data_IF_373473485539
#
_entry.id   IF_373473485539
#
_cell.length_a   1.000
_cell.length_b   1.000
_cell.length_c   1.000
_cell.angle_alpha   90.00
_cell.angle_beta   90.00
_cell.angle_gamma   90.00
#
_symmetry.space_group_name_H-M   'P 1'
#
loop_
_entity.id
_entity.type
_entity.pdbx_description
1 polymer ?
#
# COMPACT_ATOMS: atom_id res chain seq x y z
N UNK A 1 -88.45 67.24 19.47
CA UNK A 1 -87.84 68.04 19.86
C UNK A 1 -86.15 67.40 20.43
N UNK A 2 -84.87 67.54 19.93
CA UNK A 2 -83.73 68.00 20.58
C UNK A 2 -82.85 66.44 21.10
N UNK A 3 -82.42 65.45 20.48
CA UNK A 3 -81.43 65.05 20.51
C UNK A 3 -80.07 65.88 21.35
N UNK A 4 -78.65 64.99 22.31
CA UNK A 4 -78.50 63.36 22.35
C UNK A 4 -77.33 63.89 23.44
N UNK A 5 -77.14 62.61 23.93
CA UNK A 5 -75.62 62.25 24.35
C UNK A 5 -75.13 61.24 24.93
N UNK A 6 -74.96 60.35 23.98
CA UNK A 6 -74.15 58.96 24.09
C UNK A 6 -72.51 59.30 24.40
N UNK A 7 -72.21 59.08 25.69
CA UNK A 7 -71.00 59.42 26.22
C UNK A 7 -70.31 58.78 27.87
N UNK A 8 -70.07 57.26 27.46
CA UNK A 8 -69.33 56.84 28.68
C UNK A 8 -68.83 55.62 28.56
N UNK A 9 -67.79 55.56 28.42
CA UNK A 9 -67.32 53.90 28.48
C UNK A 9 -66.74 53.20 27.34
N UNK A 10 -65.83 54.00 27.02
CA UNK A 10 -64.60 53.65 26.28
C UNK A 10 -63.43 53.45 26.58
N UNK A 11 -62.82 52.84 27.47
CA UNK A 11 -61.21 53.38 27.94
C UNK A 11 -61.07 51.96 28.24
N UNK A 12 -60.56 50.76 26.99
CA UNK A 12 -59.36 49.70 27.61
C UNK A 12 -58.87 49.24 26.59
N UNK A 13 -57.65 50.56 26.86
CA UNK A 13 -56.61 50.53 26.13
C UNK A 13 -55.69 50.91 27.24
N UNK A 14 -54.34 50.19 27.24
CA UNK A 14 -52.84 50.75 27.73
C UNK A 14 -52.60 49.40 28.65
N UNK A 15 -51.49 48.80 28.33
CA UNK A 15 -50.85 47.75 28.84
C UNK A 15 -50.39 46.57 28.19
N UNK A 16 -49.59 46.52 27.11
CA UNK A 16 -48.84 45.65 26.63
C UNK A 16 -47.26 46.31 26.55
N UNK A 17 -46.80 45.91 27.81
CA UNK A 17 -45.67 46.05 27.95
C UNK A 17 -44.42 44.90 27.19
N UNK A 18 -44.43 45.37 26.09
CA UNK A 18 -43.53 44.07 25.19
C UNK A 18 -42.04 44.13 25.89
N UNK A 19 -41.93 44.03 26.94
CA UNK A 19 -40.18 43.40 27.18
C UNK A 19 -39.39 42.85 25.92
N UNK A 20 -38.33 43.35 25.80
CA UNK A 20 -37.48 42.96 25.04
C UNK A 20 -36.41 42.17 25.76
N UNK A 21 -36.51 40.89 25.71
CA UNK A 21 -36.13 40.01 25.45
C UNK A 21 -34.41 40.02 25.50
N UNK A 22 -33.48 39.91 26.72
CA UNK A 22 -32.65 40.19 26.03
C UNK A 22 -31.60 39.24 24.83
N UNK A 23 -30.73 39.60 24.14
CA UNK A 23 -29.97 38.47 22.97
C UNK A 23 -28.58 38.66 23.56
N UNK A 24 -28.14 37.42 23.24
CA UNK A 24 -26.80 37.62 23.28
C UNK A 24 -26.16 37.99 21.76
N UNK A 25 -24.92 38.78 22.23
CA UNK A 25 -24.41 39.23 21.02
C UNK A 25 -22.92 39.61 21.15
N UNK A 26 -21.94 40.10 20.73
CA UNK A 26 -20.72 40.48 20.87
C UNK A 26 -20.46 42.23 20.57
N UNK A 27 -19.29 42.40 21.09
CA UNK A 27 -18.80 44.04 20.44
C UNK A 27 -17.49 43.43 20.49
N UNK A 28 -16.55 44.55 19.87
CA UNK A 28 -15.19 44.66 19.74
C UNK A 28 -14.62 43.27 18.81
N UNK A 29 -15.64 42.65 17.97
CA UNK A 29 -14.79 41.38 17.58
C UNK A 29 -13.92 41.97 16.30
N UNK A 30 -12.34 41.50 16.49
CA UNK A 30 -11.55 41.53 15.81
C UNK A 30 -10.43 40.36 15.62
N UNK A 31 -10.46 40.27 13.92
CA UNK A 31 -9.89 38.91 13.18
C UNK A 31 -8.18 39.13 12.83
N UNK A 32 -7.29 38.37 13.20
CA UNK A 32 -6.08 38.68 13.17
C UNK A 32 -5.32 37.22 12.82
N UNK A 33 -4.76 37.46 11.38
CA UNK A 33 -3.86 36.48 10.90
C UNK A 33 -2.42 37.10 10.98
N UNK A 34 -1.67 36.00 11.40
CA UNK A 34 -0.30 35.95 11.75
C UNK A 34 0.56 34.81 11.61
N UNK A 35 1.65 35.14 10.48
CA UNK A 35 2.10 34.34 9.73
C UNK A 35 3.69 33.89 10.50
N UNK A 36 3.99 33.39 10.93
CA UNK A 36 5.13 32.59 11.74
C UNK A 36 7.13 32.41 10.66
N UNK A 37 7.40 33.76 10.62
CA UNK A 37 8.90 33.78 9.83
C UNK A 37 8.92 34.50 10.23
N UNK A 38 10.69 34.37 10.33
CA UNK A 38 11.23 35.36 10.98
C UNK A 38 11.81 36.23 9.58
N UNK A 39 11.54 37.54 9.51
CA UNK A 39 11.85 38.55 8.68
C UNK A 39 10.18 39.22 7.27
N UNK A 40 9.03 38.60 7.67
CA UNK A 40 8.27 39.21 7.35
C UNK A 40 7.33 40.24 7.95
N UNK A 41 8.14 41.27 6.57
CA UNK A 41 7.75 42.66 7.16
C UNK A 41 6.49 43.47 6.43
N UNK A 42 5.72 42.24 6.29
CA UNK A 42 3.92 42.81 6.08
C UNK A 42 2.97 42.50 6.93
N UNK A 43 2.02 43.11 7.06
CA UNK A 43 1.35 43.51 8.00
C UNK A 43 0.01 42.61 8.10
N UNK A 44 0.09 41.61 9.63
CA UNK A 44 -1.12 40.55 9.53
C UNK A 44 -2.54 41.55 9.24
N UNK A 45 -3.12 40.95 8.35
CA UNK A 45 -4.19 41.02 8.26
C UNK A 45 -5.58 41.27 9.54
N UNK A 46 -6.07 42.10 9.70
CA UNK A 46 -7.17 42.66 10.87
C UNK A 46 -8.33 43.09 10.41
N UNK A 47 -9.05 42.36 10.30
CA UNK A 47 -10.28 42.96 10.25
C UNK A 47 -11.55 43.04 11.41
N UNK A 48 -12.43 43.82 11.74
CA UNK A 48 -13.56 44.27 12.16
C UNK A 48 -14.90 43.59 12.09
N UNK A 49 -14.70 42.25 13.04
CA UNK A 49 -16.55 41.55 12.95
C UNK A 49 -17.03 42.15 13.57
N UNK A 50 -18.51 42.12 12.89
CA UNK A 50 -20.06 43.09 13.38
C UNK A 50 -21.08 41.87 13.59
N UNK A 51 -21.48 42.08 14.59
CA UNK A 51 -22.70 41.02 14.64
C UNK A 51 -23.36 41.42 13.70
N UNK A 52 -23.70 39.70 12.91
CA UNK A 52 -25.25 39.62 11.96
C UNK A 52 -24.31 39.91 10.43
N UNK A 53 -23.64 40.71 10.44
CA UNK A 53 -23.00 40.15 9.13
C UNK A 53 -21.05 40.13 8.54
N UNK A 54 -21.91 39.36 7.71
CA UNK A 54 -20.50 38.42 7.26
C UNK A 54 -19.72 38.86 7.00
N UNK A 55 -18.32 38.61 6.84
CA UNK A 55 -17.35 39.26 5.79
C UNK A 55 -17.18 39.03 4.78
N UNK A 56 -17.07 39.85 3.60
CA UNK A 56 -17.19 39.77 2.34
C UNK A 56 -15.77 39.23 1.92
N UNK A 57 -15.20 39.15 1.99
CA UNK A 57 -13.29 38.70 1.83
C UNK A 57 -13.20 37.23 2.62
N UNK A 58 -12.77 36.62 2.11
CA UNK A 58 -12.57 35.17 2.32
C UNK A 58 -11.04 35.19 3.12
N UNK A 59 -10.75 34.72 3.86
CA UNK A 59 -9.79 35.04 4.74
C UNK A 59 -8.72 33.68 4.55
N UNK A 60 -7.78 34.12 4.11
CA UNK A 60 -6.68 33.20 3.46
C UNK A 60 -5.55 32.55 4.88
N UNK A 61 -5.28 31.22 5.17
CA UNK A 61 -4.48 30.71 5.66
C UNK A 61 -3.62 29.86 5.38
N UNK A 62 -2.45 29.98 5.46
CA UNK A 62 -0.96 29.42 4.81
C UNK A 62 -1.16 27.98 5.60
N UNK A 63 0.41 27.35 5.91
CA UNK A 63 0.58 26.19 6.07
C UNK A 63 1.10 26.51 7.29
N UNK A 64 1.12 27.40 8.13
CA UNK A 64 2.17 28.04 9.83
C UNK A 64 1.71 29.15 10.33
N UNK A 65 -0.11 29.87 9.74
CA UNK A 65 -0.74 30.97 9.92
C UNK A 65 -1.58 30.51 11.17
N UNK A 66 -1.29 31.15 12.16
CA UNK A 66 -1.83 31.82 13.50
C UNK A 66 -3.24 32.61 13.00
N UNK A 67 -4.10 31.96 13.33
CA UNK A 67 -5.56 32.87 13.41
C UNK A 67 -5.89 33.12 14.54
N UNK A 68 -6.30 34.67 14.87
CA UNK A 68 -6.96 34.55 16.38
C UNK A 68 -7.79 35.68 16.34
N UNK A 69 -8.62 35.55 17.13
CA UNK A 69 -10.02 35.77 16.77
C UNK A 69 -10.33 36.71 18.47
N UNK A 70 -10.44 38.07 18.91
CA UNK A 70 -10.79 38.32 20.03
C UNK A 70 -12.07 39.07 20.17
N UNK A 71 -12.75 38.90 20.42
CA UNK A 71 -14.23 39.44 20.70
C UNK A 71 -14.72 39.69 22.16
N UNK A 72 -15.78 40.52 22.37
CA UNK A 72 -16.52 40.90 24.17
C UNK A 72 -17.59 40.53 23.98
N UNK A 73 -17.97 39.68 24.47
CA UNK A 73 -19.50 38.86 24.68
C UNK A 73 -19.75 39.78 25.59
N UNK A 74 -21.54 39.84 25.12
CA UNK A 74 -22.93 40.68 25.76
C UNK A 74 -23.36 40.18 26.45
N UNK A 75 -24.88 40.75 26.74
CA UNK A 75 -25.91 39.96 27.08
C UNK A 75 -26.79 41.22 26.94
N UNK A 76 -27.24 41.68 25.79
CA UNK A 76 -27.84 43.47 25.81
C UNK A 76 -26.81 43.59 25.84
N UNK A 77 -26.99 45.29 26.87
CA UNK A 77 -25.64 46.16 26.56
C UNK A 77 -25.09 45.94 27.42
N UNK A 78 -24.90 44.65 28.45
CA UNK A 78 -24.23 44.29 29.66
C UNK A 78 -23.38 43.64 29.21
N UNK A 79 -21.58 43.34 29.53
CA UNK A 79 -20.52 42.57 28.96
C UNK A 79 -20.76 41.48 30.32
N UNK A 80 -21.29 39.78 29.63
CA UNK A 80 -21.22 39.07 30.55
C UNK A 80 -20.70 37.87 29.94
N UNK A 81 -20.21 36.88 30.83
CA UNK A 81 -19.90 35.56 30.42
C UNK A 81 -20.71 34.39 29.93
N UNK A 82 -21.17 34.10 28.90
CA UNK A 82 -22.02 33.00 28.38
C UNK A 82 -21.58 32.03 29.43
N UNK A 83 -22.59 30.47 29.21
CA UNK A 83 -21.99 29.74 29.78
C UNK A 83 -21.82 28.70 28.66
N UNK A 84 -22.10 29.07 27.41
CA UNK A 84 -21.34 28.35 26.24
C UNK A 84 -20.90 29.00 24.92
N UNK A 85 -19.48 29.32 24.74
CA UNK A 85 -18.83 29.90 23.70
C UNK A 85 -18.15 28.90 23.25
N UNK A 86 -18.31 28.81 21.23
CA UNK A 86 -17.28 28.17 20.64
C UNK A 86 -17.69 29.09 19.43
N UNK A 87 -15.97 28.78 18.38
CA UNK A 87 -16.08 28.90 17.20
C UNK A 87 -16.22 27.50 16.31
N UNK A 88 -17.52 27.46 15.48
CA UNK A 88 -17.36 26.29 14.50
C UNK A 88 -17.09 26.48 13.21
N UNK A 89 -16.39 25.64 12.78
CA UNK A 89 -15.57 25.82 11.57
C UNK A 89 -16.53 24.70 10.82
N UNK A 90 -16.95 25.03 9.66
CA UNK A 90 -17.33 23.84 9.05
C UNK A 90 -17.32 23.40 7.85
N UNK A 91 -16.75 22.17 7.16
CA UNK A 91 -17.17 22.49 6.13
C UNK A 91 -18.62 21.72 5.02
N UNK A 92 -18.95 22.72 4.78
CA UNK A 92 -20.65 22.31 3.90
C UNK A 92 -20.61 20.95 2.61
N UNK A 93 -19.72 20.95 2.15
CA UNK A 93 -19.22 19.64 1.04
C UNK A 93 -19.40 18.04 1.51
N UNK A 94 -18.39 18.70 2.29
CA UNK A 94 -17.90 17.20 3.27
C UNK A 94 -18.52 17.16 4.44
N UNK A 95 -19.81 17.69 4.85
CA UNK A 95 -21.14 18.04 5.94
C UNK A 95 -19.87 17.66 7.74
N UNK A 96 -18.34 18.32 7.10
CA UNK A 96 -17.44 17.87 8.99
C UNK A 96 -17.17 19.34 9.51
N UNK A 97 -18.00 18.92 10.75
CA UNK A 97 -17.46 20.35 11.51
C UNK A 97 -17.05 20.46 12.70
N UNK A 98 -16.36 21.06 13.12
CA UNK A 98 -15.31 21.11 14.51
C UNK A 98 -15.42 22.16 15.21
N UNK A 99 -15.42 22.29 16.57
CA UNK A 99 -15.80 23.64 17.71
C UNK A 99 -14.60 23.53 18.26
N UNK A 100 -14.38 25.14 18.33
CA UNK A 100 -13.14 25.18 19.37
C UNK A 100 -13.49 26.47 20.48
N UNK A 101 -13.46 26.11 21.43
CA UNK A 101 -13.96 26.71 22.76
C UNK A 101 -13.12 28.01 22.89
N UNK A 102 -14.12 29.33 23.17
CA UNK A 102 -13.55 30.81 23.29
C UNK A 102 -12.83 30.64 25.20
N UNK A 103 -11.72 31.28 25.39
CA UNK A 103 -11.23 31.60 26.59
C UNK A 103 -11.85 32.63 26.92
N UNK A 104 -12.30 32.88 27.73
CA UNK A 104 -13.68 33.58 28.16
C UNK A 104 -13.49 34.13 29.43
N UNK A 105 -13.39 35.60 29.84
CA UNK A 105 -12.99 36.31 31.03
C UNK A 105 -14.17 36.24 31.75
N UNK A 106 -14.39 36.83 32.80
CA UNK A 106 -15.50 37.59 33.32
C UNK A 106 -15.41 38.61 33.07
N UNK A 107 -14.91 39.49 32.49
CA UNK A 107 -15.10 40.81 32.15
C UNK A 107 -16.05 40.50 30.39
N UNK A 108 -16.55 39.20 30.01
CA UNK A 108 -17.02 39.15 28.79
C UNK A 108 -15.96 38.90 27.90
N UNK A 109 -14.78 39.05 27.93
CA UNK A 109 -14.25 39.74 26.92
C UNK A 109 -13.25 37.43 26.38
N UNK A 110 -13.29 37.52 25.31
CA UNK A 110 -12.85 36.15 24.60
C UNK A 110 -12.17 36.23 23.78
N UNK A 111 -11.41 34.62 23.74
CA UNK A 111 -10.26 35.07 22.92
C UNK A 111 -9.66 33.44 22.20
N UNK A 112 -9.91 32.90 21.07
CA UNK A 112 -9.42 31.85 20.55
C UNK A 112 -8.36 31.95 19.61
N UNK A 113 -7.71 31.06 19.15
CA UNK A 113 -6.54 30.81 18.40
C UNK A 113 -6.49 29.56 17.43
N UNK A 114 -6.41 29.04 16.40
CA UNK A 114 -6.07 28.54 15.99
C UNK A 114 -5.18 28.25 14.98
N UNK A 115 -4.16 27.22 14.80
CA UNK A 115 -3.12 27.18 13.60
C UNK A 115 -2.94 26.10 12.98
N UNK A 116 -3.24 26.60 11.46
CA UNK A 116 -3.07 25.79 10.29
C UNK A 116 -1.60 24.61 10.76
N UNK A 117 -1.81 23.57 10.96
CA UNK A 117 -0.30 22.52 10.97
C UNK A 117 -1.11 21.40 10.11
N UNK A 118 0.00 21.18 9.11
CA UNK A 118 -0.65 19.62 9.00
C UNK A 118 0.32 18.76 9.92
N UNK A 119 -0.09 17.91 10.50
CA UNK A 119 0.20 16.67 11.55
C UNK A 119 1.00 15.72 11.20
N UNK A 120 2.75 15.60 11.41
CA UNK A 120 3.58 15.07 10.66
C UNK A 120 3.58 13.79 10.85
N UNK A 121 2.32 12.82 11.17
CA UNK A 121 1.99 11.93 11.88
C UNK A 121 2.61 10.56 10.52
N UNK A 122 3.09 11.20 9.35
CA UNK A 122 3.73 10.37 7.98
C UNK A 122 4.68 9.96 8.64
N UNK A 123 5.78 10.49 9.50
CA UNK A 123 7.58 9.54 9.91
C UNK A 123 7.51 8.25 10.62
N UNK A 124 6.13 8.09 11.25
CA UNK A 124 6.23 6.74 11.80
C UNK A 124 5.50 5.79 11.25
N UNK A 125 4.76 5.67 10.31
CA UNK A 125 3.65 5.07 9.62
C UNK A 125 4.96 4.76 8.15
N UNK A 126 5.61 5.88 7.72
CA UNK A 126 6.83 5.92 6.52
C UNK A 126 7.89 4.57 6.98
N UNK A 127 8.68 4.50 8.72
CA UNK A 127 9.67 3.64 9.00
C UNK A 127 9.06 2.01 8.75
N UNK A 128 7.22 2.28 8.87
CA UNK A 128 7.22 0.77 9.37
C UNK A 128 6.87 0.35 7.85
N UNK A 129 7.01 0.95 6.65
CA UNK A 129 6.79 0.47 5.28
C UNK A 129 7.95 0.64 4.80
N UNK A 130 8.65 1.56 4.81
CA UNK A 130 10.32 1.68 4.79
C UNK A 130 10.83 -0.20 5.28
N UNK A 131 11.02 -0.24 6.43
CA UNK A 131 11.35 -1.74 7.18
C UNK A 131 10.43 -2.95 6.60
N UNK A 132 8.96 -2.46 6.04
CA UNK A 132 8.39 -3.76 5.55
C UNK A 132 8.78 -4.20 3.80
N UNK A 133 9.23 -2.80 3.13
CA UNK A 133 9.52 -2.91 2.02
C UNK A 133 11.27 -3.78 2.00
N UNK A 134 11.78 -3.16 2.66
CA UNK A 134 13.46 -3.57 3.06
C UNK A 134 13.38 -5.22 3.40
N UNK A 135 12.43 -5.60 3.76
CA UNK A 135 12.71 -6.96 4.53
C UNK A 135 11.79 -7.94 2.62
N UNK A 136 11.54 -6.96 1.94
CA UNK A 136 10.24 -7.74 0.98
C UNK A 136 11.46 -8.27 -0.95
N UNK A 137 11.64 -6.75 -1.00
CA UNK A 137 12.74 -6.16 -2.29
C UNK A 137 14.08 -6.28 -2.56
N UNK A 138 14.77 -7.63 -1.51
CA UNK A 138 16.12 -8.57 -2.26
C UNK A 138 15.94 -9.26 -2.97
N UNK A 139 15.31 -9.43 -3.88
CA UNK A 139 14.87 -10.71 -5.27
C UNK A 139 14.11 -9.85 -6.39
N UNK A 140 14.86 -9.07 -7.53
CA UNK A 140 15.03 -8.74 -8.50
C UNK A 140 15.34 -6.99 -9.11
N UNK A 141 16.56 -7.08 -8.95
CA UNK A 141 17.53 -5.96 -9.80
C UNK A 141 16.98 -6.03 -11.40
N UNK A 142 16.46 -5.53 -12.00
CA UNK A 142 16.16 -5.24 -13.66
C UNK A 142 16.10 -4.31 -13.87
N UNK A 143 16.61 -3.23 -14.52
CA UNK A 143 15.98 -1.55 -14.76
C UNK A 143 14.96 -1.80 -15.95
N UNK A 144 14.79 -0.23 -16.15
CA UNK A 144 13.13 -0.40 -17.72
C UNK A 144 13.67 -0.27 -18.64
N UNK A 145 13.65 -0.47 -19.82
CA UNK A 145 13.42 -0.15 -21.05
C UNK A 145 12.65 -0.67 -22.16
N UNK A 146 11.62 0.35 -22.70
CA UNK A 146 11.51 0.60 -23.97
C UNK A 146 10.08 -0.77 -24.39
N UNK A 147 8.63 0.40 -24.76
CA UNK A 147 8.08 0.28 -25.71
C UNK A 147 7.24 -1.39 -25.78
N UNK A 148 5.59 -0.91 -26.09
CA UNK A 148 4.97 -1.46 -26.97
C UNK A 148 4.30 -2.91 -27.12
N UNK A 149 3.29 -2.49 -27.14
CA UNK A 149 1.71 -3.67 -28.05
C UNK A 149 1.57 -4.90 -27.29
N UNK A 150 0.38 -4.49 -26.69
CA UNK A 150 -1.17 -5.31 -27.09
C UNK A 150 -1.15 -6.79 -27.22
N UNK A 151 -2.26 -7.01 -26.27
CA UNK A 151 -3.76 -7.71 -26.57
C UNK A 151 -3.54 -9.61 -26.17
N UNK A 152 -4.18 -9.68 -25.33
CA UNK A 152 -5.15 -10.70 -25.43
C UNK A 152 -5.32 -12.20 -25.53
N UNK A 153 -5.38 -13.01 -24.50
CA UNK A 153 -6.73 -14.23 -24.42
C UNK A 153 -6.51 -15.33 -23.74
N UNK A 154 -7.08 -15.35 -22.50
CA UNK A 154 -8.02 -16.46 -21.82
C UNK A 154 -7.06 -18.09 -22.23
N UNK A 155 -6.91 -18.55 -20.65
CA UNK A 155 -7.69 -19.96 -20.54
C UNK A 155 -6.88 -20.39 -19.05
N UNK A 156 -7.44 -21.20 -17.74
CA UNK A 156 -6.94 -21.47 -16.55
C UNK A 156 -7.25 -22.98 -16.61
N UNK A 157 -5.74 -23.60 -16.29
CA UNK A 157 -5.33 -24.99 -15.67
C UNK A 157 -4.72 -24.23 -14.66
N UNK A 158 -5.30 -25.75 -13.80
CA UNK A 158 -4.93 -26.16 -11.99
C UNK A 158 -3.77 -26.41 -12.11
N UNK A 159 -3.20 -25.50 -11.10
CA UNK A 159 -1.63 -26.41 -10.79
C UNK A 159 -2.04 -25.54 -9.22
N UNK A 160 -1.47 -26.80 -8.25
CA UNK A 160 -1.40 -26.78 -6.83
C UNK A 160 0.50 -26.66 -6.86
N UNK A 161 0.90 -25.38 -5.95
CA UNK A 161 2.45 -25.97 -5.42
C UNK A 161 2.05 -25.53 -4.10
N UNK A 162 3.09 -27.20 -3.52
CA UNK A 162 3.29 -27.34 -2.53
C UNK A 162 4.33 -26.46 -1.71
N UNK A 163 3.96 -26.04 -0.43
CA UNK A 163 4.59 -25.07 0.71
C UNK A 163 5.74 -25.58 0.92
N UNK A 164 7.27 -24.83 0.52
CA UNK A 164 8.53 -24.83 0.77
C UNK A 164 8.78 -24.12 1.80
N UNK A 165 8.31 -24.20 2.82
CA UNK A 165 8.58 -23.32 3.64
C UNK A 165 10.38 -22.81 3.75
N UNK A 166 10.65 -21.51 3.33
CA UNK A 166 11.96 -20.93 3.73
C UNK A 166 12.17 -20.41 4.57
N UNK A 167 12.60 -21.26 6.13
CA UNK A 167 12.71 -20.37 6.97
C UNK A 167 14.54 -19.48 6.81
N UNK A 168 13.87 -18.23 6.62
CA UNK A 168 15.03 -17.26 7.16
C UNK A 168 15.04 -17.04 8.52
N UNK A 169 16.38 -17.24 8.81
CA UNK A 169 16.84 -17.54 10.28
C UNK A 169 17.04 -15.42 10.28
N UNK A 170 16.47 -15.38 11.51
CA UNK A 170 16.64 -13.63 12.02
C UNK A 170 17.98 -13.32 12.42
N UNK A 171 18.40 -12.02 12.32
CA UNK A 171 19.88 -12.03 13.20
C UNK A 171 19.36 -11.32 14.11
N UNK A 172 19.96 -11.92 15.38
CA UNK A 172 19.53 -11.50 17.05
C UNK A 172 20.32 -10.49 17.05
N UNK A 173 20.44 -9.31 16.38
CA UNK A 173 20.57 -8.11 16.66
C UNK A 173 20.22 -6.75 16.66
N UNK A 174 18.95 -6.49 16.69
CA UNK A 174 18.17 -5.35 16.14
C UNK A 174 17.41 -5.18 17.89
N UNK A 175 17.85 -5.79 18.66
CA UNK A 175 17.12 -5.64 20.35
C UNK A 175 17.95 -4.76 21.07
N UNK A 176 19.14 -4.90 21.10
CA UNK A 176 20.85 -3.87 21.72
C UNK A 176 20.41 -2.16 21.56
N UNK A 177 19.83 -1.83 20.42
CA UNK A 177 20.06 -0.11 20.23
C UNK A 177 18.76 0.67 20.63
N UNK A 178 17.40 -0.77 21.18
CA UNK A 178 16.13 0.21 21.90
C UNK A 178 16.14 0.72 22.86
N UNK A 179 16.81 0.25 23.62
CA UNK A 179 16.75 0.01 25.45
C UNK A 179 17.54 1.20 25.89
N UNK A 180 18.26 2.27 24.56
CA UNK A 180 19.62 3.00 25.78
C UNK A 180 19.19 4.94 25.16
N UNK A 181 17.74 5.03 24.67
CA UNK A 181 17.57 6.35 24.59
C UNK A 181 16.84 6.60 25.47
N UNK A 182 16.35 7.32 26.62
CA UNK A 182 16.03 8.44 27.53
C UNK A 182 15.85 9.34 26.69
N UNK A 183 14.32 9.50 26.00
CA UNK A 183 13.77 11.08 25.56
C UNK A 183 12.72 10.84 24.40
N UNK A 184 12.18 9.70 24.51
CA UNK A 184 11.16 9.39 23.75
C UNK A 184 9.64 10.76 24.43
N UNK A 185 10.03 11.60 23.46
CA UNK A 185 8.38 12.95 23.74
C UNK A 185 7.19 12.30 23.88
N UNK A 186 6.58 12.34 24.40
CA UNK A 186 5.16 11.40 24.89
C UNK A 186 4.38 12.00 23.54
N UNK A 187 3.43 10.98 23.48
CA UNK A 187 2.60 12.02 22.02
C UNK A 187 1.99 13.08 22.01
N UNK A 188 2.56 13.79 21.57
CA UNK A 188 2.07 15.41 21.49
C UNK A 188 0.75 15.59 21.10
N UNK A 189 -0.60 14.87 22.05
CA UNK A 189 -1.66 15.09 22.24
C UNK A 189 -1.92 16.67 21.67
N UNK A 190 -2.73 16.07 20.43
CA UNK A 190 -3.46 17.03 19.60
C UNK A 190 -3.39 18.46 20.18
N UNK A 191 -2.88 19.72 20.02
CA UNK A 191 -3.00 20.70 20.96
C UNK A 191 -4.60 21.28 20.54
N UNK A 192 -5.76 21.59 21.19
CA UNK A 192 -7.24 21.67 20.82
C UNK A 192 -7.11 22.99 20.05
N UNK A 193 -5.69 23.75 19.35
CA UNK A 193 -5.45 24.98 18.44
C UNK A 193 -4.99 24.43 17.05
N UNK A 194 -5.01 23.29 16.94
CA UNK A 194 -4.44 22.36 15.63
C UNK A 194 -5.71 22.65 14.42
N UNK A 195 -6.13 22.81 13.58
CA UNK A 195 -6.70 22.83 12.15
C UNK A 195 -6.47 21.37 11.80
N UNK A 196 -7.91 20.74 11.94
CA UNK A 196 -7.51 18.61 11.34
C UNK A 196 -7.18 18.98 10.24
N UNK A 197 -6.22 17.62 9.53
CA UNK A 197 -5.50 17.48 7.96
C UNK A 197 -6.73 17.93 6.88
N UNK A 198 -8.35 17.04 7.67
CA UNK A 198 -9.16 16.99 6.45
C UNK A 198 -9.92 18.39 6.38
N UNK A 199 -9.63 19.34 6.44
CA UNK A 199 -10.36 20.62 6.75
C UNK A 199 -8.66 21.74 6.12
N UNK A 200 -7.34 21.00 5.74
CA UNK A 200 -6.72 21.62 5.29
C UNK A 200 -6.65 21.27 3.26
N UNK A 201 -7.75 20.55 3.07
CA UNK A 201 -7.40 20.24 1.72
C UNK A 201 -7.81 21.33 0.68
N UNK A 202 -6.97 21.11 -0.51
CA UNK A 202 -6.97 22.46 -1.39
C UNK A 202 -8.80 22.53 -2.17
N UNK A 203 -8.64 24.13 -2.45
CA UNK A 203 -10.24 24.19 -2.54
C UNK A 203 -11.30 24.27 -1.79
N UNK A 204 -11.37 23.63 -0.70
CA UNK A 204 -11.90 23.94 0.59
C UNK A 204 -12.62 25.02 1.05
N UNK A 205 -13.48 25.38 1.10
CA UNK A 205 -14.32 26.79 1.78
C UNK A 205 -14.75 26.56 2.91
N UNK A 206 -14.63 26.66 3.80
CA UNK A 206 -14.80 26.84 5.41
C UNK A 206 -15.60 27.72 5.95
N UNK A 207 -17.02 27.22 6.32
CA UNK A 207 -17.31 28.64 6.42
C UNK A 207 -17.61 28.54 8.25
N UNK A 208 -17.15 29.60 9.23
CA UNK A 208 -17.11 29.48 10.01
C UNK A 208 -18.55 30.43 10.68
N UNK A 209 -18.53 30.05 12.10
CA UNK A 209 -19.90 30.50 12.76
C UNK A 209 -18.90 30.51 14.22
N UNK A 210 -19.68 31.82 14.90
CA UNK A 210 -19.92 32.46 16.34
C UNK A 210 -21.00 31.48 16.84
N UNK A 211 -21.14 30.95 18.15
CA UNK A 211 -22.21 30.23 18.57
C UNK A 211 -21.85 30.95 20.17
N UNK A 212 -23.20 31.20 20.39
CA UNK A 212 -22.59 32.11 22.02
C UNK A 212 -24.06 31.91 22.57
N UNK A 213 -24.66 30.83 23.85
CA UNK A 213 -25.37 30.62 24.33
C UNK A 213 -25.18 30.74 26.26
N UNK A 214 -26.39 30.86 26.47
CA UNK A 214 -26.32 30.94 28.21
C UNK A 214 -28.14 30.18 28.70
N UNK A 215 -27.90 29.26 29.55
CA UNK A 215 -29.12 28.57 30.25
C UNK A 215 -30.07 30.08 30.80
N UNK A 216 -31.15 30.75 30.59
CA UNK A 216 -32.48 31.73 31.08
C UNK A 216 -32.65 32.41 30.17
N UNK A 217 -33.16 33.56 30.19
CA UNK A 217 -34.26 34.14 29.23
C UNK A 217 -33.65 35.07 28.34
N UNK A 218 -32.19 34.54 27.80
CA UNK A 218 -31.81 35.69 27.02
C UNK A 218 -31.66 34.43 25.88
N UNK A 219 -33.20 33.55 25.32
CA UNK A 219 -33.09 32.88 24.45
C UNK A 219 -33.96 33.26 23.20
N UNK A 220 -33.31 33.36 21.81
CA UNK A 220 -32.38 32.53 21.63
C UNK A 220 -30.96 33.19 21.57
N UNK A 221 -29.88 31.77 22.03
CA UNK A 221 -28.91 32.32 21.83
C UNK A 221 -28.23 32.92 20.34
N UNK A 222 -26.85 33.50 20.13
CA UNK A 222 -26.40 33.18 19.29
C UNK A 222 -25.58 32.79 18.44
N UNK A 223 -25.79 32.32 17.01
CA UNK A 223 -25.85 31.53 16.25
C UNK A 223 -25.76 32.39 14.93
N UNK A 224 -24.81 32.74 14.30
CA UNK A 224 -24.30 33.35 12.76
C UNK A 224 -22.83 32.77 12.53
N UNK A 225 -22.70 33.13 10.76
CA UNK A 225 -21.68 32.81 10.29
C UNK A 225 -20.63 34.03 10.22
N UNK A 226 -19.73 34.36 10.72
CA UNK A 226 -18.90 35.39 10.75
C UNK A 226 -17.82 35.75 9.73
N UNK A 227 -17.41 34.48 8.97
CA UNK A 227 -16.40 34.68 7.83
C UNK A 227 -15.83 33.33 7.03
N UNK A 228 -15.26 33.43 5.98
CA UNK A 228 -15.26 32.27 5.02
C UNK A 228 -13.43 31.78 5.38
N UNK A 229 -12.85 31.03 5.60
CA UNK A 229 -11.54 30.22 5.63
C UNK A 229 -11.46 29.69 4.15
N UNK A 230 -10.76 30.25 3.62
CA UNK A 230 -9.51 29.44 2.72
C UNK A 230 -8.64 28.92 3.27
N UNK A 231 -8.27 27.41 3.04
CA UNK A 231 -6.95 27.21 3.40
C UNK A 231 -6.17 26.89 1.98
N UNK A 232 -4.83 28.04 1.80
CA UNK A 232 -4.05 28.10 0.32
C UNK A 232 -3.17 26.67 0.97
N UNK A 233 -3.25 25.84 -0.10
CA UNK A 233 -2.30 24.50 -0.56
C UNK A 233 -1.07 24.77 0.00
N UNK A 234 -0.31 24.47 0.74
CA UNK A 234 1.27 24.53 0.81
C UNK A 234 1.69 23.65 -0.37
N UNK A 235 2.24 24.40 -1.35
CA UNK A 235 3.49 23.85 -2.02
C UNK A 235 2.76 23.26 -3.22
N UNK A 236 2.76 23.30 -4.54
CA UNK A 236 2.24 23.09 -5.74
C UNK A 236 3.29 21.31 -5.83
N UNK A 237 4.13 21.30 -5.39
CA UNK A 237 5.24 19.99 -5.70
C UNK A 237 4.82 18.92 -4.44
N UNK A 238 4.47 19.26 -3.32
CA UNK A 238 4.27 17.92 -2.32
C UNK A 238 2.16 17.66 -2.55
N UNK A 239 2.58 16.42 -2.79
CA UNK A 239 1.10 15.83 -2.71
C UNK A 239 0.51 15.98 -1.29
N UNK A 240 -0.55 16.45 -0.88
CA UNK A 240 -0.97 16.17 0.45
C UNK A 240 -1.29 14.50 0.56
N UNK A 241 -1.02 14.05 1.32
CA UNK A 241 -1.23 12.77 1.45
C UNK A 241 -2.69 12.20 1.73
N UNK A 242 -3.39 11.74 0.76
CA UNK A 242 -4.68 11.39 0.55
C UNK A 242 -5.32 10.95 2.16
N UNK A 243 -5.18 11.75 3.05
CA UNK A 243 -5.88 11.18 3.97
C UNK A 243 -7.47 11.14 4.85
N UNK A 244 -8.00 10.51 3.41
CA UNK A 244 -9.06 10.06 2.83
C UNK A 244 -8.64 8.84 4.42
N UNK A 245 -8.85 8.68 5.32
CA UNK A 245 -9.17 7.25 6.11
C UNK A 245 -10.72 6.60 5.32
N UNK A 246 -9.39 5.09 4.94
CA UNK A 246 -11.15 4.15 4.02
C UNK A 246 -12.40 4.44 4.51
N UNK A 247 -13.07 4.72 3.67
CA UNK A 247 -14.85 4.77 3.86
C UNK A 247 -14.74 3.35 4.96
N UNK A 248 -14.98 3.34 6.40
CA UNK A 248 -15.13 2.12 6.92
C UNK A 248 -15.59 0.94 6.43
N UNK A 249 -16.90 1.37 5.70
CA UNK A 249 -18.25 0.53 5.30
C UNK A 249 -18.25 1.14 3.39
N UNK A 250 -16.58 0.93 2.50
CA UNK A 250 -16.54 1.49 1.60
C UNK A 250 -16.46 0.15 0.99
N UNK A 251 -16.37 0.75 -0.94
CA UNK A 251 -16.25 -0.34 -1.28
C UNK A 251 -14.39 -0.08 -1.44
N UNK A 252 -13.63 -1.59 -1.09
CA UNK A 252 -12.29 -1.94 -1.38
C UNK A 252 -12.15 -1.49 -2.58
N UNK A 253 -11.07 -0.97 -3.37
CA UNK A 253 -10.37 -1.23 -4.57
C UNK A 253 -10.17 -3.01 -5.17
N UNK A 254 -10.57 -3.39 -6.49
CA UNK A 254 -10.80 -4.66 -6.66
C UNK A 254 -8.74 -5.50 -6.63
N UNK A 255 -8.59 -6.69 -5.90
CA UNK A 255 -7.44 -7.11 -5.93
C UNK A 255 -6.98 -7.97 -7.39
N UNK A 256 -6.50 -7.89 -8.06
CA UNK A 256 -5.74 -8.88 -8.93
C UNK A 256 -4.51 -9.39 -8.84
N UNK A 257 -4.67 -10.25 -8.86
CA UNK A 257 -3.35 -11.48 -8.68
C UNK A 257 -2.57 -11.09 -10.12
N UNK A 258 -1.49 -10.86 -10.05
CA UNK A 258 -0.11 -10.59 -10.75
C UNK A 258 0.47 -11.69 -10.80
N UNK A 259 0.03 -12.63 -12.10
CA UNK A 259 0.92 -13.97 -12.25
C UNK A 259 2.32 -13.42 -13.08
N UNK A 260 3.35 -14.58 -12.44
CA UNK A 260 4.58 -14.27 -12.93
C UNK A 260 4.55 -13.95 -14.34
N UNK A 261 5.41 -13.87 -15.40
CA UNK A 261 5.69 -14.22 -16.49
C UNK A 261 6.12 -15.17 -17.13
N UNK A 262 5.96 -16.05 -18.03
CA UNK A 262 6.03 -17.37 -18.73
C UNK A 262 7.85 -17.04 -18.32
N UNK A 263 8.87 -17.84 -18.51
CA UNK A 263 10.14 -17.92 -18.64
C UNK A 263 10.56 -18.02 -20.35
N UNK A 264 11.21 -17.32 -21.00
CA UNK A 264 11.29 -16.89 -21.99
C UNK A 264 12.27 -18.65 -22.67
N UNK A 265 12.22 -19.52 -23.80
CA UNK A 265 13.14 -20.38 -24.12
C UNK A 265 13.86 -19.86 -25.56
N UNK A 266 14.61 -20.20 -25.52
CA UNK A 266 15.80 -20.21 -26.67
C UNK A 266 14.74 -20.34 -27.80
N UNK A 267 15.39 -19.71 -28.89
CA UNK A 267 14.74 -19.93 -30.27
C UNK A 267 15.18 -20.89 -30.78
N UNK A 268 14.43 -22.11 -31.34
CA UNK A 268 14.32 -23.39 -31.82
C UNK A 268 15.80 -23.37 -32.72
N UNK A 269 16.31 -22.69 -33.52
CA UNK A 269 17.29 -22.96 -34.79
C UNK A 269 18.74 -22.55 -33.47
N UNK A 270 18.79 -22.15 -32.63
CA UNK A 270 20.43 -22.20 -31.65
C UNK A 270 20.28 -24.02 -30.88
N UNK A 271 18.68 -24.77 -30.49
CA UNK A 271 18.81 -25.62 -29.99
C UNK A 271 19.21 -27.14 -30.87
N UNK A 272 18.48 -26.73 -32.56
CA UNK A 272 18.95 -27.66 -33.60
C UNK A 272 20.46 -27.44 -33.57
N UNK A 273 21.10 -26.77 -33.86
CA UNK A 273 22.21 -26.48 -34.49
C UNK A 273 23.76 -27.17 -33.06
N UNK A 274 22.50 -26.91 -32.08
CA UNK A 274 23.38 -27.59 -30.85
C UNK A 274 23.37 -29.16 -30.83
N UNK A 275 22.05 -29.62 -31.19
CA UNK A 275 21.20 -30.81 -31.15
C UNK A 275 22.45 -31.34 -32.57
N UNK A 276 22.45 -31.09 -33.63
CA UNK A 276 23.06 -31.93 -35.15
C UNK A 276 24.75 -31.48 -34.45
N UNK A 277 25.53 -30.84 -33.38
CA UNK A 277 26.84 -30.86 -33.07
C UNK A 277 27.01 -31.91 -32.35
N UNK A 278 26.30 -32.72 -31.77
CA UNK A 278 26.59 -33.64 -30.89
C UNK A 278 26.35 -34.95 -31.68
N UNK A 279 24.67 -34.68 -33.17
CA UNK A 279 24.83 -35.84 -33.26
C UNK A 279 26.02 -36.09 -34.01
N UNK A 280 26.35 -35.25 -35.27
CA UNK A 280 27.85 -35.12 -35.63
C UNK A 280 29.29 -36.11 -35.10
N UNK A 281 29.20 -36.00 -33.10
CA UNK A 281 30.06 -36.84 -32.99
C UNK A 281 30.24 -38.10 -33.13
N UNK A 282 29.10 -38.98 -33.50
CA UNK A 282 28.50 -40.09 -33.48
C UNK A 282 29.20 -40.79 -35.12
N UNK A 283 29.15 -40.25 -36.12
CA UNK A 283 30.12 -40.52 -37.22
C UNK A 283 31.31 -40.13 -37.25
N UNK A 284 31.68 -39.61 -36.64
CA UNK A 284 33.16 -38.91 -36.20
C UNK A 284 33.95 -40.09 -35.53
N UNK A 285 32.99 -40.38 -34.32
CA UNK A 285 33.60 -41.04 -33.60
C UNK A 285 34.18 -43.02 -34.67
N UNK A 286 33.17 -43.13 -35.05
CA UNK A 286 32.71 -44.26 -36.36
C UNK A 286 34.28 -43.79 -37.36
N UNK A 287 34.10 -42.95 -38.04
CA UNK A 287 35.55 -42.74 -38.72
C UNK A 287 37.14 -42.99 -38.01
N UNK A 288 37.03 -41.80 -36.87
CA UNK A 288 38.11 -42.58 -35.91
C UNK A 288 38.90 -44.04 -35.80
N UNK A 289 37.41 -44.50 -35.63
CA UNK A 289 37.76 -46.84 -35.33
C UNK A 289 38.20 -46.97 -36.32
N UNK A 290 37.59 -46.54 -37.99
CA UNK A 290 37.81 -47.01 -39.08
C UNK A 290 39.68 -46.06 -39.54
N UNK A 291 39.78 -45.28 -39.13
CA UNK A 291 40.95 -45.03 -38.90
C UNK A 291 42.15 -45.80 -38.57
N UNK A 292 42.16 -45.61 -37.06
CA UNK A 292 42.50 -46.86 -36.06
C UNK A 292 42.59 -48.24 -36.61
N UNK A 293 42.20 -48.51 -37.41
CA UNK A 293 42.04 -50.48 -37.97
C UNK A 293 40.91 -51.35 -36.70
N UNK A 294 40.05 -50.53 -36.36
CA UNK A 294 39.18 -50.86 -35.31
C UNK A 294 38.39 -52.30 -36.46
N UNK A 295 38.20 -53.46 -35.99
CA UNK A 295 38.06 -54.84 -36.79
C UNK A 295 37.14 -55.74 -36.20
N UNK A 296 36.32 -56.74 -36.41
CA UNK A 296 35.23 -57.30 -36.12
C UNK A 296 35.71 -58.65 -36.62
N UNK A 297 36.88 -59.00 -36.71
CA UNK A 297 37.27 -60.59 -36.80
C UNK A 297 37.37 -61.25 -36.69
N UNK A 298 37.56 -61.26 -35.22
CA UNK A 298 37.08 -62.21 -34.08
C UNK A 298 35.87 -62.84 -33.59
N UNK A 299 34.87 -62.12 -34.06
CA UNK A 299 33.35 -62.48 -33.88
C UNK A 299 33.01 -64.00 -34.61
N UNK A 300 33.25 -63.75 -36.12
CA UNK A 300 32.84 -65.30 -36.23
C UNK A 300 33.27 -66.43 -35.61
N UNK A 301 34.86 -66.41 -35.16
CA UNK A 301 34.61 -67.28 -34.54
C UNK A 301 34.44 -67.20 -33.22
N UNK A 302 34.05 -66.20 -32.34
CA UNK A 302 33.49 -66.21 -31.02
C UNK A 302 32.53 -66.86 -31.19
N UNK A 303 31.37 -66.60 -32.16
CA UNK A 303 30.32 -67.13 -32.77
C UNK A 303 30.18 -68.79 -32.53
N UNK A 304 31.28 -69.25 -32.49
CA UNK A 304 31.63 -70.68 -33.06
C UNK A 304 31.47 -71.23 -32.09
N UNK A 305 32.94 -70.85 -31.43
CA UNK A 305 33.08 -71.86 -30.16
C UNK A 305 31.97 -71.89 -29.10
N UNK A 306 31.60 -70.58 -28.28
CA UNK A 306 30.30 -70.50 -27.40
C UNK A 306 29.17 -69.10 -28.43
N UNK A 307 28.11 -69.98 -28.94
CA UNK A 307 27.29 -69.40 -29.88
C UNK A 307 26.46 -68.43 -28.88
N UNK A 308 25.96 -69.86 -27.77
CA UNK A 308 24.99 -69.62 -26.64
C UNK A 308 25.19 -68.04 -25.43
N UNK A 309 26.57 -68.17 -25.38
CA UNK A 309 27.13 -67.20 -24.13
C UNK A 309 27.23 -65.64 -24.94
N UNK A 310 27.70 -65.93 -26.07
CA UNK A 310 28.12 -64.70 -26.80
C UNK A 310 26.96 -63.89 -27.03
N UNK A 311 26.23 -64.61 -27.92
CA UNK A 311 24.94 -63.98 -28.30
C UNK A 311 23.99 -63.60 -27.19
N UNK A 312 23.62 -64.34 -26.21
CA UNK A 312 22.87 -64.21 -24.63
C UNK A 312 23.81 -63.01 -24.21
N UNK A 313 24.45 -62.82 -23.92
CA UNK A 313 25.62 -61.53 -23.49
C UNK A 313 25.17 -60.33 -24.06
N UNK A 314 25.50 -60.31 -25.86
CA UNK A 314 25.16 -58.99 -26.29
C UNK A 314 23.79 -58.84 -26.29
N UNK A 315 22.77 -59.38 -26.61
CA UNK A 315 22.00 -59.28 -26.49
C UNK A 315 20.85 -58.96 -24.71
N UNK A 316 21.59 -59.21 -23.83
CA UNK A 316 20.88 -58.90 -22.52
C UNK A 316 21.62 -57.27 -22.28
N UNK A 317 22.69 -57.33 -23.05
CA UNK A 317 23.74 -55.59 -22.87
C UNK A 317 22.56 -54.86 -23.96
N UNK A 318 21.99 -55.34 -25.47
CA UNK A 318 21.15 -54.10 -25.88
C UNK A 318 19.33 -54.53 -25.29
N UNK A 319 19.29 -55.28 -24.60
CA UNK A 319 18.14 -55.27 -23.90
C UNK A 319 17.89 -54.11 -22.51
N UNK A 320 19.14 -54.07 -21.62
CA UNK A 320 19.58 -53.10 -20.82
C UNK A 320 18.90 -52.09 -21.11
N UNK A 321 19.91 -51.59 -22.59
CA UNK A 321 19.95 -50.75 -22.84
C UNK A 321 18.46 -50.37 -23.28
N UNK A 322 18.00 -51.35 -23.97
CA UNK A 322 16.25 -50.70 -24.65
C UNK A 322 15.30 -50.72 -22.88
N UNK A 323 15.62 -51.52 -22.01
CA UNK A 323 14.69 -51.08 -20.71
C UNK A 323 15.30 -49.54 -19.77
N UNK A 324 16.35 -49.34 -20.67
CA UNK A 324 16.64 -48.19 -19.99
C UNK A 324 15.93 -46.54 -21.51
N UNK A 325 16.14 -46.91 -22.48
CA UNK A 325 14.79 -46.33 -23.02
C UNK A 325 13.86 -46.33 -23.22
N UNK A 326 13.05 -47.20 -22.81
CA UNK A 326 11.52 -47.63 -22.23
C UNK A 326 11.36 -47.06 -20.98
N UNK A 327 12.28 -46.77 -20.07
CA UNK A 327 12.13 -45.95 -18.80
C UNK A 327 12.02 -44.26 -19.05
N UNK A 328 13.04 -43.84 -20.38
CA UNK A 328 12.77 -42.93 -20.28
C UNK A 328 11.42 -42.18 -21.32
N UNK A 329 11.07 -43.17 -22.05
CA UNK A 329 9.96 -42.74 -22.56
C UNK A 329 8.07 -42.83 -22.13
N UNK A 330 8.46 -44.08 -21.21
CA UNK A 330 7.04 -44.54 -21.02
C UNK A 330 6.83 -45.47 -19.51
N UNK A 331 7.94 -46.08 -19.12
CA UNK A 331 7.79 -46.82 -18.14
C UNK A 331 8.33 -46.21 -16.49
N UNK A 332 7.52 -46.90 -15.49
CA UNK A 332 7.76 -46.69 -14.12
C UNK A 332 8.81 -47.51 -13.24
N UNK A 333 9.54 -46.48 -12.62
CA UNK A 333 10.41 -47.40 -11.77
C UNK A 333 10.71 -48.76 -11.71
N UNK A 334 9.35 -49.08 -10.84
CA UNK A 334 8.62 -49.96 -10.41
C UNK A 334 8.55 -51.38 -11.19
N UNK A 335 8.23 -51.29 -13.03
CA UNK A 335 8.05 -51.51 -14.03
C UNK A 335 10.03 -51.70 -14.42
N UNK A 336 10.63 -50.96 -14.21
CA UNK A 336 11.78 -51.30 -14.92
C UNK A 336 13.16 -51.75 -13.68
N UNK A 337 12.86 -52.07 -12.45
CA UNK A 337 13.80 -52.47 -11.80
C UNK A 337 13.21 -54.11 -11.79
N UNK A 338 12.48 -54.75 -12.01
CA UNK A 338 12.40 -56.15 -12.01
C UNK A 338 13.17 -57.03 -13.55
N UNK A 339 12.45 -56.28 -14.66
CA UNK A 339 13.34 -56.36 -15.66
C UNK A 339 14.40 -56.21 -15.69
N UNK A 340 14.89 -54.98 -15.29
CA UNK A 340 16.66 -55.25 -15.20
C UNK A 340 17.58 -56.22 -14.27
N UNK A 341 16.56 -56.20 -13.38
CA UNK A 341 17.05 -57.16 -12.54
C UNK A 341 17.20 -58.86 -13.10
N UNK A 342 15.76 -59.39 -13.95
CA UNK A 342 15.83 -60.05 -14.62
C UNK A 342 17.48 -60.38 -16.04
N UNK A 343 17.37 -59.40 -16.68
CA UNK A 343 18.05 -58.83 -17.37
C UNK A 343 19.86 -58.97 -16.93
N UNK A 344 19.95 -58.03 -16.13
CA UNK A 344 20.90 -58.50 -14.95
C UNK A 344 21.79 -59.54 -14.39
N UNK A 345 20.39 -60.74 -14.30
CA UNK A 345 21.14 -61.86 -13.62
C UNK A 345 21.81 -62.57 -15.42
N UNK A 346 20.94 -62.40 -16.08
CA UNK A 346 21.11 -63.14 -16.95
C UNK A 346 22.64 -62.50 -17.77
N UNK A 347 23.17 -61.36 -17.57
CA UNK A 347 23.99 -60.34 -18.57
C UNK A 347 25.47 -61.33 -17.77
N UNK A 348 25.28 -61.17 -16.26
CA UNK A 348 25.97 -61.53 -15.12
C UNK A 348 26.27 -63.22 -15.36
N UNK A 349 25.27 -64.09 -15.62
CA UNK A 349 25.50 -65.58 -16.22
C UNK A 349 26.43 -66.09 -17.45
N UNK A 350 25.39 -65.04 -18.73
CA UNK A 350 26.36 -65.04 -19.91
C UNK A 350 27.61 -64.85 -20.26
N UNK A 351 27.86 -63.50 -19.40
CA UNK A 351 29.30 -62.57 -19.22
C UNK A 351 30.24 -63.01 -19.07
N UNK A 352 29.80 -63.94 -17.47
CA UNK A 352 31.37 -64.81 -17.02
C UNK A 352 31.58 -66.11 -17.81
N UNK A 353 31.09 -66.66 -18.91
CA UNK A 353 31.13 -67.41 -19.56
C UNK A 353 31.66 -67.01 -20.72
N UNK A 354 31.21 -65.43 -21.55
CA UNK A 354 31.60 -65.63 -22.81
C UNK A 354 33.07 -64.98 -22.33
N UNK A 355 33.22 -64.05 -21.26
CA UNK A 355 34.78 -63.34 -21.19
C UNK A 355 35.38 -64.21 -20.76
N UNK A 356 35.14 -66.09 -20.24
CA UNK A 356 35.90 -67.16 -19.65
C UNK A 356 36.27 -67.25 -21.38
N UNK A 357 35.91 -67.56 -22.34
CA UNK A 357 35.82 -68.05 -23.74
C UNK A 357 37.18 -66.90 -24.26
N UNK A 358 36.56 -65.58 -24.00
CA UNK A 358 38.17 -64.93 -24.41
C UNK A 358 38.99 -64.86 -23.70
N UNK A 359 39.04 -64.92 -22.49
CA UNK A 359 40.42 -65.47 -21.85
C UNK A 359 40.94 -66.35 -21.88
N UNK A 360 40.60 -67.34 -22.37
CA UNK A 360 40.83 -69.34 -23.11
C UNK A 360 41.46 -68.48 -24.36
N UNK A 361 41.37 -67.91 -25.27
CA UNK A 361 41.84 -67.44 -26.30
C UNK A 361 43.28 -66.85 -26.25
N UNK A 362 42.99 -66.02 -25.59
CA UNK A 362 44.05 -64.90 -24.89
C UNK A 362 45.44 -65.73 -24.38
N UNK A 363 45.22 -67.37 -23.50
CA UNK A 363 45.89 -68.26 -22.57
C UNK A 363 46.54 -68.79 -24.43
N UNK A 364 45.38 -69.37 -25.53
CA UNK A 364 45.84 -69.92 -26.62
C UNK A 364 46.85 -69.59 -27.15
N UNK A 365 46.64 -68.18 -27.19
CA UNK A 365 47.98 -67.25 -28.64
C UNK A 365 46.98 -66.98 -29.76
N UNK A 366 45.50 -66.63 -29.28
CA UNK A 366 44.86 -66.90 -30.60
C UNK A 366 44.00 -65.30 -30.50
N UNK A 367 44.64 -63.94 -30.33
CA UNK A 367 44.19 -62.92 -29.88
C UNK A 367 43.75 -62.40 -31.73
#
# INVERSE_FOLDING_TARGET
MRLPQTLLLLVSALGSTVSAASSWTFADGSLSVTSKGAGSKDGGVKEKLVPSQQLSNAVSLGSADTLKITLTIQEGKTAKRPHQAFLLVQDQDRRLDVSYPFSVKESGKAVVSLVSRVPLDTKEKGRRRENMKATMCDSQSIPPNDSMVDTQTSTPSHYFPNPRTYRCLEPIYLLLDVLLTPNLLPPRSQTQRDLPAQFLAPNTSLTTSIILASFGASTPGYNQAAFTLQPTASDPSTPFPATETPLRYGKLPEIHHIFRSDPKSPPVIISLVFFGGVLATIPFLVAVWLYLGANISALPSALSVSPVSHTLFVSSVAGIEFVFFLYYTSWNLFQTLPALGVLGVIAFLSGSRALGEVQERRLGGTR
#
